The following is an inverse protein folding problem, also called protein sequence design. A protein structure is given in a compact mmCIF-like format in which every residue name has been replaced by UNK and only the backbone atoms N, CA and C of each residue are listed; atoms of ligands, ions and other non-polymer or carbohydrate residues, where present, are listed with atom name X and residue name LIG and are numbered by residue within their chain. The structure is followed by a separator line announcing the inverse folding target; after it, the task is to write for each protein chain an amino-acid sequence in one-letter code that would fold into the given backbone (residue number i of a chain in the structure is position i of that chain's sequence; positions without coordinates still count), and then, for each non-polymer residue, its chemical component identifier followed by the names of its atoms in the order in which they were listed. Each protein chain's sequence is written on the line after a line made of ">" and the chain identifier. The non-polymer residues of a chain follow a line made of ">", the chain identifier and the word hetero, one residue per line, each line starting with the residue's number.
data_IF_895391249078
#
_entry.id   IF_895391249078
#
_cell.length_a   1.000
_cell.length_b   1.000
_cell.length_c   1.000
_cell.angle_alpha   90.00
_cell.angle_beta   90.00
_cell.angle_gamma   90.00
#
_symmetry.space_group_name_H-M   'P 1'
#
loop_
_entity.id
_entity.type
_entity.pdbx_description
1 polymer ?
#
# COMPACT_ATOMS: atom_id res chain seq x y z
N UNK A 1 2.76 2.26 1.52
CA UNK A 1 2.82 2.35 -0.53
C UNK A 1 2.79 3.62 -0.88
N UNK A 2 1.53 4.32 -0.67
CA UNK A 2 1.48 5.71 -0.73
C UNK A 2 1.36 6.89 0.39
N UNK A 3 1.80 8.08 0.62
CA UNK A 3 1.71 8.96 1.54
C UNK A 3 0.04 8.72 2.47
N UNK A 4 0.30 9.18 3.71
CA UNK A 4 -0.57 8.91 4.51
C UNK A 4 -0.99 10.16 5.50
N UNK A 5 -2.56 9.95 5.89
CA UNK A 5 -2.69 11.52 6.82
C UNK A 5 -2.26 10.87 8.33
N UNK A 6 -1.80 9.79 8.66
CA UNK A 6 -1.43 9.58 9.97
C UNK A 6 -0.16 9.82 10.24
N UNK A 7 0.60 10.17 8.91
CA UNK A 7 2.07 9.98 8.89
C UNK A 7 2.50 11.66 8.01
N UNK A 8 2.09 12.49 8.22
CA UNK A 8 1.84 13.68 7.34
C UNK A 8 4.06 13.96 7.35
N UNK A 9 4.12 14.24 6.20
CA UNK A 9 5.22 15.00 5.79
C UNK A 9 7.02 13.21 5.85
N UNK A 10 6.03 12.15 6.07
CA UNK A 10 7.06 11.21 6.36
C UNK A 10 7.34 10.61 5.34
N UNK A 11 8.55 10.22 4.68
CA UNK A 11 8.81 9.82 3.45
C UNK A 11 8.03 8.33 2.99
N UNK A 12 7.52 7.66 1.96
CA UNK A 12 6.65 6.48 1.35
C UNK A 12 7.62 5.73 0.51
N UNK A 13 7.42 4.84 0.58
CA UNK A 13 7.75 3.88 -0.71
C UNK A 13 7.45 4.21 -2.34
N UNK A 14 6.32 4.15 -2.31
CA UNK A 14 5.97 4.11 -3.59
C UNK A 14 5.48 3.43 -4.11
N UNK A 15 4.49 2.94 -5.28
CA UNK A 15 4.31 1.90 -5.69
C UNK A 15 4.84 0.88 -6.35
N UNK A 16 5.80 1.26 -7.11
CA UNK A 16 6.99 0.47 -7.63
C UNK A 16 8.06 -0.06 -6.39
N UNK A 17 8.55 0.64 -6.03
CA UNK A 17 9.48 -0.24 -4.79
C UNK A 17 9.30 -0.75 -3.55
N UNK A 18 7.44 -0.48 -3.66
CA UNK A 18 6.49 -1.37 -2.88
C UNK A 18 6.56 -2.41 -3.49
N UNK A 19 6.14 -2.52 -4.85
CA UNK A 19 6.11 -3.68 -5.84
C UNK A 19 7.12 -4.61 -5.44
N UNK A 20 8.31 -4.13 -5.98
CA UNK A 20 10.13 -4.93 -5.69
C UNK A 20 9.81 -5.66 -4.26
N UNK A 21 9.92 -4.90 -3.13
CA UNK A 21 9.65 -5.65 -2.18
C UNK A 21 9.05 -6.88 -2.05
N UNK A 22 7.75 -6.43 -2.43
CA UNK A 22 6.26 -7.66 -2.28
C UNK A 22 6.74 -8.82 -3.45
N UNK A 23 7.52 -8.84 -4.57
CA UNK A 23 7.78 -9.57 -5.17
C UNK A 23 8.41 -10.53 -4.45
N UNK A 24 9.65 -9.94 -3.81
CA UNK A 24 10.85 -10.54 -3.45
C UNK A 24 11.66 -11.12 -2.28
N UNK A 25 10.13 -10.91 -1.20
CA UNK A 25 9.32 -11.69 -0.13
C UNK A 25 9.18 -12.52 -0.16
N UNK A 26 8.91 -13.30 -1.12
CA UNK A 26 8.33 -14.85 -1.66
C UNK A 26 7.37 -15.24 -0.68
N UNK A 27 6.85 -14.42 0.17
CA UNK A 27 5.35 -15.19 1.11
C UNK A 27 4.45 -14.04 0.64
N UNK A 28 2.94 -14.01 0.65
CA UNK A 28 1.80 -13.42 0.97
C UNK A 28 2.02 -11.95 1.16
N UNK A 29 1.80 -11.01 0.75
CA UNK A 29 1.89 -9.50 1.10
C UNK A 29 0.81 -9.10 0.84
N UNK A 30 0.34 -7.84 2.14
CA UNK A 30 -0.59 -6.74 1.97
C UNK A 30 -0.05 -6.13 1.85
N UNK A 31 -0.69 -4.85 0.89
CA UNK A 31 0.07 -3.37 0.55
C UNK A 31 -0.57 -2.61 1.72
N UNK A 32 -0.39 -1.43 2.65
CA UNK A 32 -0.59 -0.43 4.24
C UNK A 32 0.60 0.71 3.55
N UNK A 33 -0.72 1.55 3.80
CA UNK A 33 -0.24 2.89 4.04
C UNK A 33 -0.89 3.48 2.66
N UNK A 34 -1.75 4.48 2.91
CA UNK A 34 -2.52 5.54 1.81
C UNK A 34 -3.03 4.41 0.98
N UNK A 35 -3.64 3.55 1.12
CA UNK A 35 -4.07 2.50 0.51
C UNK A 35 -5.46 2.99 0.40
N UNK A 36 -6.42 2.73 -0.92
CA UNK A 36 -8.23 2.98 -1.39
C UNK A 36 -8.22 1.66 -2.04
N UNK A 37 -9.04 1.13 -2.56
CA UNK A 37 -9.85 0.02 -3.33
C UNK A 37 -9.17 0.64 -4.68
N UNK A 38 -9.15 1.98 -5.68
CA UNK A 38 -8.71 2.77 -6.59
C UNK A 38 -7.36 2.47 -6.61
N UNK A 39 -6.79 2.53 -5.56
CA UNK A 39 -5.08 2.59 -4.96
C UNK A 39 -4.35 0.98 -5.81
N UNK A 40 -5.42 0.59 -4.91
CA UNK A 40 -5.30 -1.10 -5.46
C UNK A 40 -4.90 -1.64 -6.36
N UNK A 41 -6.34 -1.19 -7.06
CA UNK A 41 -6.24 -2.04 -8.79
C UNK A 41 -4.90 -1.29 -9.46
N UNK A 42 -4.19 -0.35 -9.54
CA UNK A 42 -3.00 -0.27 -9.81
C UNK A 42 -1.74 -1.45 -8.95
N UNK A 43 -2.05 -1.89 -8.06
CA UNK A 43 -0.69 -2.91 -7.26
C UNK A 43 -1.60 -4.26 -7.81
N UNK A 44 -2.87 -4.57 -7.81
CA UNK A 44 -3.29 -5.70 -7.87
C UNK A 44 -2.29 -6.48 -9.16
N UNK A 45 -1.78 -7.67 -8.93
CA UNK A 45 -1.17 -8.82 -9.81
C UNK A 45 0.54 -7.74 -10.14
N UNK A 46 0.99 -7.29 -8.74
CA UNK A 46 2.40 -6.44 -8.62
C UNK A 46 2.96 -7.39 -7.46
N UNK A 47 2.67 -8.86 -7.32
CA UNK A 47 3.04 -9.15 -5.72
C UNK A 47 2.35 -9.31 -4.40
N UNK A 48 0.91 -8.32 -4.52
CA UNK A 48 0.08 -8.33 -3.25
C UNK A 48 -1.44 -9.38 -3.54
N UNK A 49 -1.78 -10.05 -2.48
CA UNK A 49 -2.50 -10.52 -2.28
C UNK A 49 -3.98 -9.74 -2.11
N UNK A 50 -3.95 -8.45 -1.45
CA UNK A 50 -4.44 -7.89 -0.45
C UNK A 50 -4.08 -6.34 -0.14
N UNK A 51 -4.81 -5.68 0.10
CA UNK A 51 -4.46 -4.17 0.75
C UNK A 51 -5.86 -3.93 2.03
N UNK A 52 -4.88 -3.08 3.16
CA UNK A 52 -5.23 -2.59 4.46
C UNK A 52 -5.45 -1.04 4.53
N UNK A 53 -6.07 -0.64 5.54
CA UNK A 53 -5.93 0.78 5.39
C UNK A 53 -6.46 1.08 7.30
N UNK A 54 -5.78 1.84 7.72
CA UNK A 54 -6.19 2.43 8.85
C UNK A 54 -6.99 3.88 8.68
N UNK A 55 -6.68 4.98 8.23
CA UNK A 55 -7.80 6.22 8.11
C UNK A 55 -8.24 6.20 6.95
N UNK A 56 -8.36 5.35 6.02
CA UNK A 56 -9.58 5.00 5.17
C UNK A 56 -10.77 4.32 5.69
N UNK A 57 -10.88 3.60 6.89
CA UNK A 57 -11.95 3.22 7.72
C UNK A 57 -12.19 4.43 8.77
N UNK A 58 -11.78 5.60 8.61
CA UNK A 58 -12.42 6.45 9.68
C UNK A 58 -13.71 7.37 8.79
N UNK A 59 -14.38 8.00 9.69
CA UNK A 59 -15.06 9.00 8.48
C UNK A 59 -13.92 10.65 8.70
N UNK A 60 -13.98 12.00 7.81
CA UNK A 60 -13.54 12.67 8.10
C UNK A 60 -13.69 13.37 9.24
#
# INVERSE_FOLDING_TARGET
>A
VYATRTHPGAPFLGPLRAATIARAVGLPAIALGGMNARRYRRLAGLGFVGWAAIDALTPE
#
